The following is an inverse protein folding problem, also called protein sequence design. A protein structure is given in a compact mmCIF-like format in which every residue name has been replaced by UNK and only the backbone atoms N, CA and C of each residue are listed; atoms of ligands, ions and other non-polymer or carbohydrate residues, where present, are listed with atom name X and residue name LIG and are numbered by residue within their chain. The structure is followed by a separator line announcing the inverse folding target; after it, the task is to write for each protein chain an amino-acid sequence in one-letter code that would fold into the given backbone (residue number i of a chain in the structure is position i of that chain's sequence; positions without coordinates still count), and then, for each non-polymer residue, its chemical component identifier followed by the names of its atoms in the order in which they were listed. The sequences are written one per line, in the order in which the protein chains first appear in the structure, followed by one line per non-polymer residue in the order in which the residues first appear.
data_IF_763039555660
#
_entry.id   IF_763039555660
#
_cell.length_a   1.000
_cell.length_b   1.000
_cell.length_c   1.000
_cell.angle_alpha   90.00
_cell.angle_beta   90.00
_cell.angle_gamma   90.00
#
_symmetry.space_group_name_H-M   'P 1'
#
loop_
_entity.id
_entity.type
_entity.pdbx_description
1 polymer ?
#
# COMPACT_ATOMS: atom_id res chain seq x y z
N UNK A 1 9.23 -7.79 -47.26
CA UNK A 1 9.46 -7.43 -45.88
C UNK A 1 9.53 -5.47 -45.54
N UNK A 2 8.91 -5.31 -44.75
CA UNK A 2 9.04 -3.79 -44.78
C UNK A 2 9.16 -3.65 -43.19
N UNK A 3 10.25 -2.80 -42.89
CA UNK A 3 10.35 -2.67 -41.40
C UNK A 3 9.70 -1.69 -40.48
N UNK A 4 9.31 -2.24 -39.40
CA UNK A 4 8.11 -2.17 -38.69
C UNK A 4 8.56 -1.19 -38.27
N UNK A 5 8.15 0.58 -38.13
CA UNK A 5 8.82 1.69 -36.89
C UNK A 5 8.53 1.27 -35.74
N UNK A 6 9.20 0.86 -34.99
CA UNK A 6 8.60 1.20 -33.63
C UNK A 6 8.81 2.53 -33.21
N UNK A 7 7.83 3.88 -32.94
CA UNK A 7 7.28 4.51 -32.66
C UNK A 7 7.34 4.65 -31.18
N UNK A 8 8.24 4.79 -30.59
CA UNK A 8 9.00 4.81 -29.06
C UNK A 8 7.97 6.17 -28.55
N UNK A 9 6.79 6.24 -28.44
CA UNK A 9 6.59 7.51 -27.80
C UNK A 9 7.27 8.34 -26.29
N UNK A 10 8.37 8.65 -26.35
CA UNK A 10 8.60 9.21 -25.31
C UNK A 10 7.62 10.42 -24.86
N UNK A 11 6.96 9.65 -24.02
CA UNK A 11 6.49 10.55 -23.08
C UNK A 11 7.55 11.77 -22.36
N UNK A 12 7.66 12.87 -22.99
CA UNK A 12 8.57 13.76 -22.04
C UNK A 12 7.54 14.06 -20.98
N UNK A 13 8.26 13.65 -19.79
CA UNK A 13 8.03 13.85 -18.68
C UNK A 13 7.76 15.55 -18.43
N UNK A 14 6.69 16.00 -18.16
CA UNK A 14 6.42 17.60 -18.17
C UNK A 14 7.31 17.59 -16.66
N UNK A 15 7.97 18.84 -16.02
CA UNK A 15 8.36 18.62 -14.82
C UNK A 15 7.40 18.98 -13.85
N UNK A 16 6.90 17.88 -13.25
CA UNK A 16 5.47 17.70 -12.10
C UNK A 16 6.11 19.31 -10.97
N UNK A 17 5.28 19.92 -10.91
CA UNK A 17 4.84 21.03 -9.81
C UNK A 17 5.25 20.69 -8.53
N UNK A 18 5.79 21.44 -7.95
CA UNK A 18 6.49 20.84 -5.85
C UNK A 18 5.54 20.53 -5.72
N UNK A 19 4.07 19.50 -6.25
CA UNK A 19 3.46 19.40 -5.03
C UNK A 19 3.58 18.09 -4.72
N UNK A 20 3.17 18.00 -3.12
CA UNK A 20 3.62 16.86 -2.29
C UNK A 20 1.98 15.98 -2.24
N UNK A 21 2.21 14.99 -2.56
CA UNK A 21 0.78 13.96 -2.16
C UNK A 21 0.92 13.53 -0.55
N UNK A 22 -0.27 13.51 0.22
CA UNK A 22 -0.15 13.36 1.66
C UNK A 22 -1.16 12.08 1.18
N UNK A 23 0.04 10.25 1.58
CA UNK A 23 -0.71 9.24 1.60
C UNK A 23 -1.21 9.23 3.29
N UNK A 24 -2.36 9.17 3.55
CA UNK A 24 -2.69 8.79 4.82
C UNK A 24 -2.92 7.17 5.19
N UNK A 25 -2.16 6.07 6.32
CA UNK A 25 -2.27 4.91 6.21
C UNK A 25 -1.03 4.26 5.92
N UNK A 26 -0.11 3.94 6.33
CA UNK A 26 0.99 3.19 6.01
C UNK A 26 0.49 1.00 5.93
N UNK A 27 -0.81 1.11 5.23
CA UNK A 27 -0.62 -0.50 5.00
C UNK A 27 0.27 -0.58 4.06
N UNK A 28 -0.49 -1.98 3.46
CA UNK A 28 -0.33 -2.81 1.85
C UNK A 28 -0.14 -1.35 0.95
N UNK A 29 -2.03 -0.82 0.45
CA UNK A 29 -1.57 -0.29 -0.52
C UNK A 29 -1.00 1.22 -0.19
N UNK A 30 -1.21 2.05 1.24
CA UNK A 30 -0.22 3.25 1.12
C UNK A 30 0.99 3.06 0.85
N UNK A 31 1.75 2.13 1.40
CA UNK A 31 3.10 1.78 1.04
C UNK A 31 3.32 1.35 -0.35
N UNK A 32 2.31 0.74 -1.36
CA UNK A 32 2.69 0.64 -2.41
C UNK A 32 2.20 1.99 -3.29
N UNK A 33 1.10 2.43 -2.54
CA UNK A 33 0.83 4.07 -3.21
C UNK A 33 2.61 5.07 -3.38
N UNK A 34 2.62 4.87 -2.25
CA UNK A 34 4.23 6.01 -1.92
C UNK A 34 5.39 5.07 -2.95
N UNK A 35 5.58 3.93 -2.92
CA UNK A 35 6.49 3.10 -3.93
C UNK A 35 6.34 4.08 -5.45
N UNK A 36 5.02 4.00 -5.47
CA UNK A 36 5.43 3.98 -6.94
C UNK A 36 4.94 5.79 -7.47
N UNK A 37 4.33 6.46 -6.31
CA UNK A 37 4.67 8.02 -6.71
C UNK A 37 6.12 8.02 -6.56
N UNK A 38 6.85 8.14 -5.91
CA UNK A 38 8.38 8.21 -5.23
C UNK A 38 9.10 7.97 -6.39
N UNK A 39 9.06 6.29 -7.42
CA UNK A 39 9.70 6.09 -8.54
C UNK A 39 9.23 7.15 -9.59
N UNK A 40 8.79 7.70 -9.62
CA UNK A 40 7.80 8.87 -10.81
C UNK A 40 8.28 10.09 -10.21
N UNK A 41 9.24 10.11 -8.77
CA UNK A 41 9.87 11.71 -8.39
C UNK A 41 8.60 12.76 -8.09
N UNK A 42 7.46 11.72 -7.76
CA UNK A 42 6.97 12.64 -6.70
C UNK A 42 7.03 12.78 -5.34
N UNK A 43 6.96 13.84 -4.80
CA UNK A 43 7.05 13.94 -3.07
C UNK A 43 6.18 13.72 -2.43
N UNK A 44 6.30 12.18 -1.53
CA UNK A 44 5.27 11.66 -0.45
C UNK A 44 5.25 12.28 0.92
N UNK A 45 4.39 12.70 1.49
CA UNK A 45 4.24 12.36 3.06
C UNK A 45 3.36 11.73 3.47
N UNK A 46 3.53 10.40 3.96
CA UNK A 46 2.87 9.03 4.62
C UNK A 46 2.99 9.26 5.84
N UNK A 47 1.68 9.51 6.50
CA UNK A 47 1.35 9.54 7.80
C UNK A 47 0.79 8.30 7.95
N UNK A 48 1.33 7.76 9.06
CA UNK A 48 1.05 6.48 9.96
C UNK A 48 0.89 6.48 11.27
N UNK A 49 -0.28 6.02 11.92
CA UNK A 49 -0.35 6.36 13.42
C UNK A 49 0.16 5.62 14.57
N UNK A 50 0.70 4.43 13.69
CA UNK A 50 1.32 3.38 14.20
C UNK A 50 2.96 3.69 14.74
N UNK A 51 3.27 3.85 15.65
CA UNK A 51 4.60 4.57 16.44
C UNK A 51 4.44 6.00 16.50
N UNK A 52 3.89 6.77 16.23
CA UNK A 52 3.41 7.49 16.97
C UNK A 52 2.62 8.12 18.31
N UNK A 53 2.37 6.68 18.62
CA UNK A 53 2.09 6.60 20.34
C UNK A 53 0.30 5.95 20.04
N UNK A 54 -0.07 5.70 18.87
CA UNK A 54 -1.56 5.06 18.56
C UNK A 54 -1.48 3.50 18.18
N UNK A 55 -2.02 2.79 18.17
CA UNK A 55 -2.14 1.52 17.70
C UNK A 55 -3.54 1.38 17.27
N UNK A 56 -4.14 -0.05 16.34
CA UNK A 56 -5.40 -0.43 16.37
C UNK A 56 -5.15 -1.73 17.12
N UNK A 57 -6.14 -2.59 17.39
CA UNK A 57 -6.50 -3.72 18.05
C UNK A 57 -5.72 -4.84 17.05
N UNK A 58 -5.70 -4.67 16.01
CA UNK A 58 -5.62 -5.60 14.96
C UNK A 58 -3.58 -5.88 15.05
N UNK A 59 -3.15 -4.73 15.27
CA UNK A 59 -1.43 -4.49 14.89
C UNK A 59 -0.97 -4.99 15.87
N UNK A 60 0.50 -5.56 16.03
CA UNK A 60 0.94 -5.76 17.16
C UNK A 60 3.25 -5.28 16.77
N UNK A 61 3.28 -3.84 15.58
CA UNK A 61 4.44 -3.38 15.63
C UNK A 61 3.79 -2.14 15.19
N UNK A 62 4.71 -0.96 14.89
CA UNK A 62 4.79 0.18 14.44
C UNK A 62 5.66 -0.08 12.75
N UNK A 63 6.06 -1.53 12.10
CA UNK A 63 6.60 -1.22 10.79
C UNK A 63 5.24 -1.26 9.95
N UNK A 64 5.49 -0.77 8.80
CA UNK A 64 5.03 -0.68 7.68
C UNK A 64 4.43 -1.80 7.20
N UNK A 65 2.91 -1.89 6.20
CA UNK A 65 2.25 -2.87 5.62
C UNK A 65 2.44 -4.16 6.36
N UNK A 66 1.97 -4.20 7.88
CA UNK A 66 2.11 -5.35 8.48
C UNK A 66 0.75 -6.55 8.16
N UNK A 67 1.24 -7.27 8.29
CA UNK A 67 -0.33 -8.58 7.77
C UNK A 67 -0.57 -9.05 9.34
N UNK A 68 -1.36 -8.85 9.68
CA UNK A 68 -2.66 -8.83 10.40
C UNK A 68 -3.39 -10.09 10.10
N UNK A 69 -4.02 -10.69 9.43
CA UNK A 69 -4.84 -11.17 9.07
C UNK A 69 -4.33 -12.91 9.03
N UNK A 70 -3.17 -12.79 7.80
CA UNK A 70 -2.65 -13.86 6.76
C UNK A 70 -1.22 -13.44 6.28
N UNK A 71 -0.49 -14.54 6.48
CA UNK A 71 0.94 -14.22 5.99
C UNK A 71 1.27 -14.83 4.77
N UNK A 72 0.16 -14.69 4.11
CA UNK A 72 -0.01 -15.40 2.72
C UNK A 72 -1.22 -14.42 1.47
N UNK A 73 -0.13 -13.92 0.48
CA UNK A 73 -0.96 -13.96 -0.90
C UNK A 73 -1.78 -14.52 -1.70
N UNK A 74 -1.54 -15.37 -1.26
CA UNK A 74 -2.43 -16.84 -2.04
C UNK A 74 -1.22 -17.17 -2.92
N UNK A 75 -1.91 -17.71 -3.92
CA UNK A 75 -1.71 -18.81 -5.35
C UNK A 75 -0.42 -17.39 -5.96
N UNK A 76 0.74 -18.31 -6.72
CA UNK A 76 1.90 -17.47 -7.45
C UNK A 76 1.56 -18.14 -8.71
N UNK A 77 0.70 -19.04 -8.67
CA UNK A 77 0.75 -19.76 -10.28
C UNK A 77 0.03 -19.07 -11.20
N UNK A 78 0.75 -18.03 -11.96
CA UNK A 78 0.24 -17.24 -12.95
C UNK A 78 -0.48 -17.56 -14.36
N UNK A 79 0.07 -18.88 -14.56
CA UNK A 79 -0.69 -19.38 -15.83
C UNK A 79 -2.17 -20.47 -15.09
N UNK A 80 -2.41 -20.77 -14.16
CA UNK A 80 -3.50 -21.49 -13.71
C UNK A 80 -4.24 -20.59 -12.93
N UNK A 81 -3.77 -19.79 -12.21
CA UNK A 81 -4.80 -18.62 -10.98
C UNK A 81 -4.71 -17.27 -11.75
N UNK A 82 -5.98 -16.67 -11.48
CA UNK A 82 -5.92 -15.33 -11.77
C UNK A 82 -5.28 -14.28 -10.33
N UNK A 83 -5.07 -14.91 -9.58
CA UNK A 83 -4.22 -14.41 -8.20
C UNK A 83 -2.63 -14.29 -8.55
N UNK A 84 -2.27 -15.11 -9.32
CA UNK A 84 -0.85 -15.39 -9.92
C UNK A 84 -0.28 -14.44 -10.98
N UNK A 85 -1.75 -15.12 -11.94
CA UNK A 85 -1.80 -13.50 -12.85
C UNK A 85 -1.37 -12.11 -12.13
N UNK A 86 -2.44 -11.62 -11.24
CA UNK A 86 -2.34 -10.48 -10.63
C UNK A 86 -0.61 -9.98 -10.18
N UNK A 87 0.12 -11.27 -9.42
CA UNK A 87 1.15 -11.12 -9.29
C UNK A 87 2.30 -10.54 -10.05
N UNK A 88 1.91 -11.63 -11.34
CA UNK A 88 3.01 -10.98 -12.18
C UNK A 88 3.14 -9.76 -12.86
N UNK A 89 1.45 -9.04 -13.06
CA UNK A 89 1.51 -7.81 -13.51
C UNK A 89 2.21 -6.81 -12.37
N UNK A 90 1.90 -6.98 -11.09
CA UNK A 90 2.59 -6.26 -9.90
C UNK A 90 4.01 -6.58 -9.98
N UNK A 91 4.61 -7.26 -10.36
CA UNK A 91 6.11 -7.51 -10.75
C UNK A 91 6.26 -6.98 -11.60
N UNK A 92 5.72 -6.76 -12.47
CA UNK A 92 5.96 -5.87 -13.99
C UNK A 92 5.94 -4.13 -13.69
N UNK A 93 4.83 -3.75 -12.78
CA UNK A 93 4.67 -2.67 -12.90
C UNK A 93 6.07 -2.47 -11.18
N UNK A 94 6.83 -3.48 -11.07
CA UNK A 94 7.56 -3.16 -9.92
C UNK A 94 7.69 -2.63 -8.30
N UNK A 95 6.19 -3.25 -8.07
CA UNK A 95 5.47 -3.13 -7.16
C UNK A 95 6.83 -3.44 -5.84
N UNK A 96 6.27 -2.36 -4.98
CA UNK A 96 7.09 -2.54 -3.49
C UNK A 96 6.58 -4.05 -2.58
N UNK A 97 5.21 -4.20 -2.95
CA UNK A 97 4.94 -5.23 -1.79
C UNK A 97 5.61 -7.01 -2.50
N UNK A 98 5.63 -6.97 -3.73
CA UNK A 98 6.22 -7.77 -4.67
C UNK A 98 7.37 -8.07 -4.62
N UNK A 99 8.58 -7.14 -4.48
CA UNK A 99 9.88 -6.73 -3.96
C UNK A 99 9.81 -7.33 -3.01
N UNK A 100 9.30 -6.91 -1.60
CA UNK A 100 9.26 -7.45 -0.09
C UNK A 100 9.12 -8.70 0.25
N UNK A 101 7.99 -9.42 -0.84
CA UNK A 101 7.50 -10.59 -0.65
C UNK A 101 8.74 -11.70 -0.95
N UNK A 102 9.47 -11.40 -1.82
CA UNK A 102 9.87 -12.22 -2.59
C UNK A 102 11.47 -12.65 -1.38
N UNK A 103 11.93 -10.88 -1.02
CA UNK A 103 12.73 -11.07 0.69
C UNK A 103 12.17 -11.96 1.52
N UNK A 104 10.88 -12.01 1.91
CA UNK A 104 10.29 -12.66 3.29
C UNK A 104 9.54 -14.07 2.86
N UNK A 105 10.12 -14.46 1.32
CA UNK A 105 9.39 -15.79 0.89
C UNK A 105 9.27 -16.93 1.74
N UNK A 106 8.92 -17.56 2.24
CA UNK A 106 8.67 -19.03 2.61
C UNK A 106 8.12 -19.80 2.00
N UNK A 107 8.44 -21.24 2.36
CA UNK A 107 7.89 -22.78 1.50
C UNK A 107 6.53 -22.92 1.87
N UNK A 108 5.64 -22.86 1.16
CA UNK A 108 4.19 -22.98 0.99
C UNK A 108 3.26 -23.39 -0.68
N UNK A 109 4.12 -24.18 -1.17
CA UNK A 109 3.33 -25.20 -2.25
C UNK A 109 3.40 -23.83 -3.24
N UNK A 110 2.51 -23.58 -4.22
CA UNK A 110 2.18 -22.55 -4.89
C UNK A 110 1.74 -21.27 -4.48
N UNK A 111 1.47 -21.63 -2.86
CA UNK A 111 1.13 -20.18 -2.50
C UNK A 111 2.30 -19.07 -2.20
N UNK A 112 2.03 -17.73 -2.38
CA UNK A 112 2.90 -16.88 -1.70
C UNK A 112 3.28 -16.84 -0.35
N UNK A 113 3.62 -17.17 0.26
CA UNK A 113 3.67 -17.05 1.84
C UNK A 113 5.02 -16.37 2.31
N UNK A 114 4.57 -15.53 3.13
CA UNK A 114 6.01 -14.46 3.54
C UNK A 114 5.86 -14.54 5.59
N UNK A 115 7.50 -14.47 5.62
CA UNK A 115 7.74 -14.04 6.72
C UNK A 115 7.40 -12.70 7.03
N UNK A 116 6.18 -12.59 8.22
CA UNK A 116 5.54 -11.64 8.39
C UNK A 116 6.25 -10.30 8.91
N UNK A 117 7.30 -9.88 9.99
CA UNK A 117 8.17 -9.74 10.63
C UNK A 117 9.80 -9.06 9.27
N UNK A 118 9.62 -10.22 8.46
CA UNK A 118 10.76 -9.89 7.71
C UNK A 118 10.27 -8.86 7.12
N UNK A 119 8.83 -9.23 6.12
CA UNK A 119 7.94 -8.47 4.69
C UNK A 119 7.93 -6.73 5.25
N UNK A 120 7.31 -7.18 6.75
CA UNK A 120 7.16 -5.73 7.36
C UNK A 120 8.28 -4.49 7.43
N UNK A 121 9.52 -5.39 7.65
CA UNK A 121 11.03 -5.03 7.83
C UNK A 121 11.17 -4.60 6.31
N UNK A 122 11.31 -5.13 5.36
CA UNK A 122 12.05 -4.92 4.53
C UNK A 122 11.04 -4.00 3.54
N UNK A 123 9.46 -3.27 3.47
CA UNK A 123 8.81 -2.86 2.98
C UNK A 123 9.04 -1.29 3.90
N UNK A 124 9.36 -1.17 5.46
CA UNK A 124 9.58 -0.16 6.12
C UNK A 124 10.94 0.44 5.63
N UNK A 125 11.89 -0.38 5.31
CA UNK A 125 13.43 0.05 4.98
C UNK A 125 13.50 0.51 3.37
N UNK A 126 13.00 -0.41 2.28
CA UNK A 126 12.54 0.23 1.22
C UNK A 126 12.35 1.66 0.84
N UNK A 127 11.18 2.09 1.91
CA UNK A 127 10.28 3.64 1.59
C UNK A 127 11.32 4.46 2.58
N UNK A 128 11.76 4.05 3.37
CA UNK A 128 12.97 5.24 4.55
C UNK A 128 14.26 5.72 3.30
N UNK A 129 14.35 4.47 2.92
CA UNK A 129 15.87 5.09 1.47
C UNK A 129 15.32 5.57 0.28
N UNK A 130 13.45 5.89 0.03
CA UNK A 130 13.23 6.64 -1.14
C UNK A 130 13.62 8.48 -0.36
N UNK A 131 14.17 8.97 -1.25
CA UNK A 131 14.50 10.47 -0.70
C UNK A 131 13.45 11.25 -1.25
N UNK A 132 12.39 10.38 -2.21
CA UNK A 132 10.83 11.46 -1.88
C UNK A 132 9.91 11.04 -1.09
N UNK A 133 10.10 10.33 0.01
CA UNK A 133 8.95 9.94 0.86
C UNK A 133 9.48 10.54 2.05
N UNK A 134 8.79 11.35 2.85
CA UNK A 134 8.94 11.53 4.04
C UNK A 134 8.01 10.80 5.42
N UNK A 135 8.72 9.51 6.00
CA UNK A 135 7.03 8.90 6.53
C UNK A 135 6.79 9.42 8.07
N UNK A 136 5.99 9.94 8.09
CA UNK A 136 5.35 10.95 9.95
C UNK A 136 4.98 9.95 10.50
N UNK A 137 5.50 9.78 11.95
CA UNK A 137 4.39 8.69 12.85
C UNK A 137 3.38 9.97 13.16
N UNK A 138 2.22 9.93 12.74
CA UNK A 138 1.01 10.62 13.23
C UNK A 138 -0.22 9.89 12.95
N UNK A 139 -0.96 10.18 13.94
CA UNK A 139 -2.81 9.99 13.47
C UNK A 139 -3.02 11.24 12.67
N UNK A 140 -3.76 10.99 11.83
CA UNK A 140 -4.99 11.95 10.67
C UNK A 140 -6.32 12.12 11.13
N UNK A 141 -6.81 12.79 11.99
CA UNK A 141 -7.52 12.85 12.28
C UNK A 141 -9.06 13.34 11.54
N UNK A 142 -8.31 14.64 10.58
CA UNK A 142 -9.18 15.04 9.89
C UNK A 142 -7.99 15.43 8.14
N UNK A 143 -9.28 15.54 7.09
CA UNK A 143 -8.94 14.87 5.76
C UNK A 143 -8.51 16.78 5.29
N UNK A 144 -7.15 16.57 5.19
CA UNK A 144 -6.82 17.48 4.08
C UNK A 144 -7.27 18.63 3.25
N UNK A 145 -7.52 19.99 3.68
CA UNK A 145 -8.33 20.50 2.49
C UNK A 145 -7.67 21.00 1.30
N UNK A 146 -5.96 20.79 1.02
CA UNK A 146 -5.60 21.25 0.54
C UNK A 146 -4.16 19.91 -0.10
N UNK A 147 -3.99 20.29 -1.63
CA UNK A 147 -2.93 19.58 -2.26
C UNK A 147 -3.86 18.18 -2.71
N UNK A 148 -2.80 17.08 -3.13
CA UNK A 148 -3.50 15.59 -3.18
C UNK A 148 -3.30 15.20 -2.35
N UNK A 149 -4.53 13.98 -1.45
CA UNK A 149 -4.48 13.28 -0.66
C UNK A 149 -4.86 12.14 -1.23
N UNK A 150 -4.34 10.65 -0.58
CA UNK A 150 -4.77 9.56 -0.78
C UNK A 150 -4.95 8.67 0.59
N UNK A 151 -6.57 8.61 1.07
CA UNK A 151 -6.83 7.76 2.11
C UNK A 151 -7.02 6.48 2.60
N UNK A 152 -5.63 5.55 2.58
CA UNK A 152 -5.41 4.45 2.30
C UNK A 152 -5.57 2.99 4.03
N UNK A 153 -6.06 3.98 4.81
CA UNK A 153 -6.46 3.32 6.39
C UNK A 153 -6.81 2.07 6.00
N UNK A 154 -7.87 1.56 5.45
CA UNK A 154 -8.52 0.14 5.37
C UNK A 154 -9.48 0.68 6.21
N UNK A 155 -9.80 -0.91 6.77
CA UNK A 155 -11.67 -0.93 7.51
C UNK A 155 -10.80 -0.41 8.95
N UNK A 156 -9.39 -0.31 9.61
CA UNK A 156 -9.00 -0.06 10.81
C UNK A 156 -8.78 1.46 10.60
N UNK A 157 -9.13 2.26 10.06
CA UNK A 157 -9.55 3.82 10.16
C UNK A 157 -10.21 4.57 11.10
N UNK A 158 -9.47 5.38 11.86
CA UNK A 158 -9.82 5.78 12.78
C UNK A 158 -11.22 7.08 13.03
N UNK A 159 -12.21 6.76 13.86
CA UNK A 159 -13.14 7.27 13.71
C UNK A 159 -13.65 8.77 13.27
N UNK A 160 -12.55 9.69 13.87
CA UNK A 160 -12.83 10.82 13.53
C UNK A 160 -12.25 10.83 12.16
N UNK A 161 -11.50 10.30 11.37
CA UNK A 161 -10.90 10.51 9.86
C UNK A 161 -12.31 10.19 9.67
N UNK A 162 -12.86 8.88 10.16
CA UNK A 162 -13.60 8.20 8.68
C UNK A 162 -14.89 9.26 8.30
N UNK A 163 -15.50 10.20 9.99
CA UNK A 163 -16.50 10.80 9.78
C UNK A 163 -16.41 12.44 9.03
N UNK A 164 -14.51 12.46 8.86
CA UNK A 164 -14.23 13.58 8.12
C UNK A 164 -14.04 13.11 6.66
N UNK A 165 -13.83 12.09 5.94
CA UNK A 165 -14.34 11.44 4.96
C UNK A 165 -16.13 11.48 4.26
N UNK A 166 -16.65 10.75 5.37
CA UNK A 166 -17.95 11.42 5.16
C UNK A 166 -18.46 12.51 5.25
N UNK A 167 -18.23 13.40 5.62
CA UNK A 167 -18.65 14.87 5.78
C UNK A 167 -18.06 15.70 4.29
N UNK A 168 -16.88 15.59 4.10
CA UNK A 168 -16.45 15.42 2.60
C UNK A 168 -17.07 15.05 1.38
N UNK A 169 -17.13 13.35 1.46
CA UNK A 169 -18.28 12.72 0.41
C UNK A 169 -19.78 13.23 0.28
N UNK A 170 -20.36 13.88 1.22
CA UNK A 170 -22.11 14.18 1.42
C UNK A 170 -22.69 12.38 1.41
N UNK A 171 -21.86 11.39 1.93
CA UNK A 171 -22.62 9.89 2.26
C UNK A 171 -22.88 9.80 3.60
N UNK A 172 -23.79 9.26 3.74
CA UNK A 172 -24.43 8.71 5.02
C UNK A 172 -24.01 7.88 5.75
N UNK A 173 -22.68 7.26 5.35
CA UNK A 173 -22.56 5.66 5.91
C UNK A 173 -20.80 5.30 4.58
N UNK A 174 -19.25 4.74 5.69
CA UNK A 174 -18.61 4.33 4.93
C UNK A 174 -19.09 2.63 4.82
N UNK A 175 -19.19 2.37 3.98
CA UNK A 175 -18.78 0.81 3.77
C UNK A 175 -17.25 0.25 4.06
N UNK A 176 -17.22 -0.88 5.05
CA UNK A 176 -16.21 -1.40 5.04
C UNK A 176 -16.12 -2.81 4.98
N UNK A 177 -15.30 -3.08 4.22
CA UNK A 177 -15.30 -4.97 3.54
C UNK A 177 -14.04 -5.35 4.54
N UNK A 178 -14.74 -6.23 5.63
CA UNK A 178 -13.39 -6.98 6.59
C UNK A 178 -13.72 -8.25 5.99
N UNK A 179 -12.38 -9.03 5.41
CA UNK A 179 -12.52 -10.11 4.45
C UNK A 179 -12.40 -11.32 5.41
N UNK A 180 -12.45 -11.17 7.00
CA UNK A 180 -12.41 -12.33 7.87
C UNK A 180 -13.43 -12.72 7.42
N UNK A 181 -13.10 -14.10 7.52
CA UNK A 181 -14.19 -15.42 7.24
C UNK A 181 -14.84 -15.49 8.74
N UNK A 182 -16.56 -14.89 9.30
CA UNK A 182 -16.84 -15.62 10.87
C UNK A 182 -16.58 -17.29 11.09
N UNK A 183 -15.98 -17.61 11.64
CA UNK A 183 -15.52 -18.74 12.49
C UNK A 183 -16.75 -18.82 13.34
N UNK A 184 -17.63 -19.86 12.98
CA UNK A 184 -19.07 -20.50 13.27
C UNK A 184 -18.51 -21.39 13.70
N UNK A 185 -18.88 -21.91 15.34
CA UNK A 185 -18.54 -23.27 16.29
C UNK A 185 -20.23 -23.99 15.74
N UNK A 186 -20.06 -24.81 15.96
CA UNK A 186 -21.34 -26.14 15.88
C UNK A 186 -21.63 -26.06 17.49
#
# INVERSE_FOLDING_TARGET
LLPVHRHAFLIAARPMSNHQVHIIGGGLAGSEAAWQLAKRGVKVRLSEMRGGGDMTPAHQTDGLAEMVCSNSFRSDDADNNAVGLLHQEMRRLDSLVMRAAEVAKVPAGSALAVDRDVFSGEVTRLLSEQPNVEIVRERVDVLPTEGLTIVATGPLTAQSLAQSVLSATGQDSLAFFDAIAPIVYH
#
